data_IF_173499949109
#
_entry.id   IF_173499949109
#
_cell.length_a   1.000
_cell.length_b   1.000
_cell.length_c   1.000
_cell.angle_alpha   90.00
_cell.angle_beta   90.00
_cell.angle_gamma   90.00
#
_symmetry.space_group_name_H-M   'P 1'
#
loop_
_entity.id
_entity.type
_entity.pdbx_description
1 polymer ?
#
# COMPACT_ATOMS: atom_id res chain seq x y z
N UNK A 1 -30.63 37.71 6.57
CA UNK A 1 -29.18 37.55 5.59
C UNK A 1 -28.15 37.21 6.60
N UNK A 2 -28.62 36.75 7.69
CA UNK A 2 -27.33 35.84 8.20
C UNK A 2 -27.86 33.96 8.11
N UNK A 3 -28.70 33.71 7.48
CA UNK A 3 -29.80 32.16 7.44
C UNK A 3 -29.29 32.13 6.00
N UNK A 4 -28.83 32.43 5.40
CA UNK A 4 -27.68 32.30 3.87
C UNK A 4 -26.54 31.85 4.08
N UNK A 5 -25.64 32.64 5.25
CA UNK A 5 -24.36 32.30 5.78
C UNK A 5 -24.13 31.04 6.23
N UNK A 6 -24.97 30.74 7.01
CA UNK A 6 -24.94 29.42 7.53
C UNK A 6 -25.23 28.43 6.69
N UNK A 7 -26.35 28.62 5.66
CA UNK A 7 -26.68 27.30 4.93
C UNK A 7 -25.27 27.51 4.06
N UNK A 8 -23.99 28.28 3.78
CA UNK A 8 -23.25 28.82 2.83
C UNK A 8 -21.65 28.05 3.52
N UNK A 9 -21.92 27.94 5.12
CA UNK A 9 -21.08 27.23 5.51
C UNK A 9 -20.75 25.97 6.18
N UNK A 10 -22.18 25.09 6.46
CA UNK A 10 -22.39 23.64 6.16
C UNK A 10 -22.24 23.00 4.51
N UNK A 11 -22.05 24.21 3.20
CA UNK A 11 -21.69 23.34 2.60
C UNK A 11 -20.10 23.22 2.07
N UNK A 12 -19.48 23.99 3.30
CA UNK A 12 -17.97 23.50 3.09
C UNK A 12 -17.24 22.90 3.82
N UNK A 13 -18.52 21.42 4.10
CA UNK A 13 -18.05 20.53 5.46
C UNK A 13 -16.76 19.89 4.07
N UNK A 14 -15.80 19.90 4.31
CA UNK A 14 -14.07 19.23 3.54
C UNK A 14 -14.40 18.33 2.85
N UNK A 15 -14.67 18.20 1.79
CA UNK A 15 -14.98 16.85 1.12
C UNK A 15 -13.66 16.28 0.83
N UNK A 16 -13.53 15.13 2.00
CA UNK A 16 -12.12 14.81 1.82
C UNK A 16 -12.19 13.62 1.39
N UNK A 17 -11.75 13.21 -0.39
CA UNK A 17 -12.38 11.92 -0.30
C UNK A 17 -12.02 10.58 0.07
N UNK A 18 -13.00 10.35 0.64
CA UNK A 18 -12.93 8.60 1.08
C UNK A 18 -13.94 9.08 2.51
N UNK A 19 -14.54 8.13 2.71
CA UNK A 19 -14.94 7.84 4.81
C UNK A 19 -14.18 8.60 5.34
N UNK A 20 -15.02 8.98 6.16
CA UNK A 20 -13.81 9.33 7.62
C UNK A 20 -13.27 8.19 8.46
N UNK A 21 -14.14 6.85 8.36
CA UNK A 21 -13.32 5.98 8.62
C UNK A 21 -12.57 5.82 8.46
N UNK A 22 -12.30 5.68 6.84
CA UNK A 22 -11.16 5.08 6.14
C UNK A 22 -9.36 5.81 6.77
N UNK A 23 -10.09 7.16 7.04
CA UNK A 23 -8.92 7.98 7.11
C UNK A 23 -8.11 7.48 8.89
N UNK A 24 -9.29 7.44 9.60
CA UNK A 24 -9.14 7.21 11.27
C UNK A 24 -8.23 5.76 11.13
N UNK A 25 -8.47 4.76 10.04
CA UNK A 25 -7.77 3.30 9.70
C UNK A 25 -6.50 3.75 9.35
N UNK A 26 -6.25 5.02 8.28
CA UNK A 26 -5.19 4.87 7.74
C UNK A 26 -3.95 5.26 8.63
N UNK A 27 -4.55 6.16 9.50
CA UNK A 27 -3.91 6.76 10.77
C UNK A 27 -3.39 5.98 11.96
N UNK A 28 -4.38 4.90 12.04
CA UNK A 28 -4.41 4.37 13.47
C UNK A 28 -3.08 3.62 12.36
N UNK A 29 -3.02 2.73 11.24
CA UNK A 29 -2.30 1.77 10.53
C UNK A 29 -0.41 2.86 10.58
N UNK A 30 -0.49 3.76 9.99
CA UNK A 30 0.61 4.86 10.26
C UNK A 30 0.93 4.80 11.44
N UNK A 31 0.51 5.07 12.34
CA UNK A 31 1.11 5.17 14.09
C UNK A 31 1.41 3.81 13.95
N UNK A 32 1.27 2.43 14.20
CA UNK A 32 1.51 1.11 14.53
C UNK A 32 2.48 1.24 13.56
N UNK A 33 2.45 1.40 12.11
CA UNK A 33 4.09 1.52 11.64
C UNK A 33 5.10 2.20 11.78
N UNK A 34 4.57 3.42 12.14
CA UNK A 34 5.80 4.25 12.54
C UNK A 34 6.46 3.94 14.24
N UNK A 35 5.74 3.36 15.05
CA UNK A 35 6.07 3.40 16.26
C UNK A 35 6.94 1.48 16.33
N UNK A 36 6.64 0.61 15.26
CA UNK A 36 7.65 -0.52 15.08
C UNK A 36 8.87 0.15 14.23
N UNK A 37 8.41 1.00 13.19
CA UNK A 37 9.79 1.35 12.33
C UNK A 37 11.43 2.00 14.05
N UNK A 38 10.60 2.56 14.65
CA UNK A 38 10.93 3.23 15.69
C UNK A 38 11.58 2.30 16.42
N UNK A 39 11.19 0.94 16.76
CA UNK A 39 11.57 -0.01 17.11
C UNK A 39 12.69 -0.70 16.32
N UNK A 40 12.42 -0.97 14.95
CA UNK A 40 13.50 -1.41 14.20
C UNK A 40 14.89 -0.99 14.05
N UNK A 41 14.61 0.61 13.76
CA UNK A 41 16.08 1.67 14.12
C UNK A 41 16.80 1.39 15.17
N UNK A 42 16.12 1.55 16.53
CA UNK A 42 16.90 1.34 17.36
C UNK A 42 17.67 -0.12 17.72
N UNK A 43 16.92 -1.28 17.08
CA UNK A 43 17.75 -2.44 17.13
C UNK A 43 18.93 -2.70 16.23
N UNK A 44 18.53 -1.84 14.97
CA UNK A 44 19.70 -1.83 14.43
C UNK A 44 21.13 -1.02 14.43
N UNK A 45 20.39 0.31 15.47
CA UNK A 45 21.82 0.99 15.98
C UNK A 45 21.90 -0.19 17.16
N UNK A 46 21.83 -0.96 17.75
CA UNK A 46 22.53 -2.70 18.73
C UNK A 46 23.49 -3.18 18.19
N UNK A 47 22.61 -3.60 16.78
CA UNK A 47 23.90 -4.71 15.75
C UNK A 47 23.82 -4.50 14.68
N UNK A 48 24.67 -2.89 14.26
CA UNK A 48 24.79 -2.83 13.02
C UNK A 48 25.81 -3.92 12.05
N UNK A 49 26.64 -4.22 12.67
CA UNK A 49 27.41 -4.95 11.58
C UNK A 49 26.26 -6.30 11.20
N UNK A 50 25.65 -6.87 12.13
CA UNK A 50 24.71 -8.30 11.37
C UNK A 50 23.70 -7.71 10.71
N UNK A 51 23.46 -6.51 10.59
CA UNK A 51 22.11 -5.75 9.82
C UNK A 51 22.58 -5.59 8.64
N UNK A 52 23.83 -4.93 8.60
CA UNK A 52 24.68 -4.75 6.89
C UNK A 52 25.25 -6.08 6.71
N UNK A 53 25.51 -6.90 7.20
CA UNK A 53 25.60 -8.29 6.22
C UNK A 53 24.74 -8.67 6.06
N UNK A 54 23.50 -9.03 6.91
CA UNK A 54 22.23 -9.62 6.46
C UNK A 54 21.40 -9.09 5.56
N UNK A 55 21.54 -7.60 5.66
CA UNK A 55 21.17 -6.76 4.10
C UNK A 55 21.63 -6.54 3.09
N UNK A 56 23.17 -7.54 2.86
CA UNK A 56 23.99 -7.49 1.57
C UNK A 56 23.39 -9.13 1.10
N UNK A 57 22.75 -9.70 1.70
CA UNK A 57 22.53 -10.83 0.64
C UNK A 57 20.59 -11.41 0.48
N UNK A 58 20.35 -9.76 0.56
CA UNK A 58 19.25 -9.49 0.44
C UNK A 58 19.16 -8.69 -1.47
N UNK A 59 18.64 -9.01 -2.56
CA UNK A 59 18.74 -8.35 -3.77
C UNK A 59 17.90 -7.34 -3.98
N UNK A 60 18.80 -6.24 -3.85
CA UNK A 60 17.81 -4.77 -3.63
C UNK A 60 17.52 -4.56 -4.98
N UNK A 61 17.42 -5.53 -6.41
CA UNK A 61 17.20 -5.42 -7.57
C UNK A 61 16.01 -5.95 -7.39
N UNK A 62 15.00 -6.94 -7.13
CA UNK A 62 14.08 -6.99 -6.62
C UNK A 62 12.93 -6.07 -5.96
N UNK A 63 13.43 -5.45 -4.75
CA UNK A 63 13.17 -4.19 -4.10
C UNK A 63 13.27 -3.36 -4.75
N UNK A 64 13.85 -2.96 -5.81
CA UNK A 64 13.89 -1.67 -6.42
C UNK A 64 12.37 -2.37 -7.74
N UNK A 65 12.38 -2.91 -8.10
CA UNK A 65 11.46 -3.57 -9.48
C UNK A 65 10.07 -3.62 -8.69
N UNK A 66 9.70 -4.13 -7.51
CA UNK A 66 8.55 -3.69 -6.81
C UNK A 66 8.16 -3.15 -6.38
N UNK A 67 9.00 -1.77 -6.04
CA UNK A 67 8.52 -0.10 -5.48
C UNK A 67 8.14 0.20 -7.04
N UNK A 68 9.19 0.19 -8.09
CA UNK A 68 8.26 0.27 -9.43
C UNK A 68 7.21 0.07 -9.87
N UNK A 69 6.80 -0.82 -9.90
CA UNK A 69 5.53 -1.65 -9.94
C UNK A 69 4.41 -1.27 -8.86
N UNK A 70 4.43 -1.21 -8.07
CA UNK A 70 3.49 -0.65 -7.24
C UNK A 70 3.40 0.50 -7.21
N UNK A 71 4.15 1.38 -7.67
CA UNK A 71 3.93 3.19 -7.81
C UNK A 71 3.16 2.89 -9.11
N UNK A 72 3.29 2.10 -10.43
CA UNK A 72 2.60 2.31 -11.43
C UNK A 72 1.20 1.56 -11.14
N UNK A 73 1.28 1.09 -10.20
CA UNK A 73 -0.22 0.61 -9.89
C UNK A 73 -0.94 1.40 -8.91
N UNK A 74 -0.20 2.16 -8.22
CA UNK A 74 -0.80 3.22 -7.80
C UNK A 74 -0.88 4.74 -8.86
N UNK A 75 -0.85 4.70 -9.67
CA UNK A 75 -0.83 5.54 -10.57
C UNK A 75 -2.12 4.91 -11.55
N UNK A 76 -2.27 3.91 -11.99
CA UNK A 76 -3.56 3.39 -12.49
C UNK A 76 -4.66 3.31 -11.88
N UNK A 77 -4.63 3.51 -9.96
CA UNK A 77 -5.90 3.58 -9.66
C UNK A 77 -6.22 5.05 -9.47
N UNK A 78 -4.87 5.88 -9.68
CA UNK A 78 -5.26 7.38 -9.63
C UNK A 78 -5.96 8.01 -10.65
N UNK A 79 -5.86 7.19 -12.24
CA UNK A 79 -6.05 7.03 -13.52
C UNK A 79 -7.85 6.57 -13.16
N UNK A 80 -7.61 5.71 -12.62
CA UNK A 80 -8.96 5.20 -12.53
C UNK A 80 -10.19 5.93 -12.01
N UNK A 81 -9.69 6.45 -10.72
CA UNK A 81 -10.69 7.48 -10.06
C UNK A 81 -10.76 8.68 -11.05
N UNK A 82 -9.75 8.84 -11.59
CA UNK A 82 -9.97 10.27 -12.50
C UNK A 82 -11.00 9.76 -13.52
N UNK A 83 -10.57 8.48 -14.51
CA UNK A 83 -11.59 8.30 -15.53
C UNK A 83 -13.20 7.71 -15.08
N UNK A 84 -13.39 7.41 -14.08
CA UNK A 84 -14.88 7.30 -13.07
C UNK A 84 -15.54 8.66 -12.75
N UNK A 85 -15.00 9.68 -12.31
CA UNK A 85 -15.38 10.71 -12.45
C UNK A 85 -15.79 11.93 -13.55
N UNK A 86 -15.29 11.30 -14.64
CA UNK A 86 -15.05 11.61 -16.32
C UNK A 86 -15.93 10.65 -16.81
N UNK A 87 -16.94 10.29 -16.31
CA UNK A 87 -17.76 8.81 -16.55
C UNK A 87 -17.26 8.16 -18.07
N UNK A 88 -15.92 8.04 -18.10
CA UNK A 88 -15.14 7.14 -18.78
C UNK A 88 -15.29 5.31 -18.02
N UNK A 89 -16.37 5.30 -17.99
CA UNK A 89 -16.19 3.61 -17.14
C UNK A 89 -15.04 2.53 -17.64
N UNK A 90 -15.24 2.54 -19.08
CA UNK A 90 -14.74 1.65 -19.72
C UNK A 90 -12.74 1.62 -19.31
N UNK A 91 -12.27 3.02 -19.41
CA UNK A 91 -10.99 3.70 -18.99
C UNK A 91 -10.88 3.16 -17.77
N UNK A 92 -11.74 3.35 -16.75
CA UNK A 92 -11.72 3.32 -15.40
C UNK A 92 -11.25 1.64 -14.78
N UNK A 93 -12.36 0.63 -15.56
CA UNK A 93 -12.06 -0.73 -15.25
C UNK A 93 -10.51 -1.06 -16.00
N UNK A 94 -10.49 -0.79 -17.31
CA UNK A 94 -9.51 -0.89 -17.29
C UNK A 94 -8.07 -0.36 -16.40
N UNK A 95 -8.00 0.51 -16.20
CA UNK A 95 -6.39 1.15 -15.29
C UNK A 95 -7.37 0.17 -13.98
N UNK A 96 -8.14 0.04 -13.51
CA UNK A 96 -8.41 -0.80 -12.16
C UNK A 96 -7.62 -2.43 -12.33
N UNK A 97 -8.28 -2.90 -13.48
CA UNK A 97 -7.50 -3.95 -13.98
C UNK A 97 -6.08 -4.13 -14.23
N UNK A 98 -5.37 -2.77 -14.30
CA UNK A 98 -3.74 -2.44 -14.68
C UNK A 98 -3.15 -2.59 -12.90
N UNK A 99 -4.06 -1.85 -12.03
CA UNK A 99 -3.43 -2.00 -10.62
C UNK A 99 -3.63 -2.95 -9.71
N UNK A 100 -4.67 -3.71 -10.28
CA UNK A 100 -4.58 -5.14 -9.64
C UNK A 100 -3.07 -6.25 -10.44
N UNK A 101 -3.08 -6.25 -11.88
CA UNK A 101 -2.04 -6.70 -12.46
C UNK A 101 -0.93 -6.50 -11.64
N UNK A 102 -0.41 -4.86 -11.64
CA UNK A 102 0.83 -4.57 -10.87
C UNK A 102 1.01 -5.18 -9.30
N UNK A 103 -0.14 -5.58 -8.64
CA UNK A 103 -0.33 -5.38 -7.48
C UNK A 103 -0.18 -7.13 -7.56
N UNK A 104 -0.36 -7.90 -8.35
CA UNK A 104 -0.20 -9.51 -8.56
C UNK A 104 1.34 -10.27 -8.94
N UNK A 105 2.00 -9.02 -9.60
CA UNK A 105 3.52 -8.83 -9.89
C UNK A 105 4.17 -8.80 -9.19
N UNK A 106 3.73 -7.96 -7.96
CA UNK A 106 4.43 -7.90 -6.77
C UNK A 106 4.39 -8.62 -5.72
N UNK A 107 3.49 -9.24 -5.58
CA UNK A 107 3.11 -10.41 -4.72
C UNK A 107 3.89 -11.84 -5.44
N UNK A 108 3.65 -12.00 -7.10
CA UNK A 108 4.48 -12.93 -6.84
C UNK A 108 6.14 -12.83 -7.14
N UNK A 109 6.64 -11.29 -7.08
CA UNK A 109 8.23 -11.26 -6.35
C UNK A 109 8.22 -11.34 -5.73
N UNK A 110 7.33 -11.37 -4.12
CA UNK A 110 7.88 -11.30 -3.17
C UNK A 110 7.83 -12.33 -3.09
N UNK A 111 6.69 -13.42 -3.02
CA UNK A 111 6.62 -15.08 -3.20
C UNK A 111 8.12 -15.88 -3.49
N UNK A 112 8.64 -15.15 -4.51
CA UNK A 112 10.10 -16.00 -5.02
C UNK A 112 10.96 -15.31 -4.30
N UNK A 113 10.94 -14.23 -3.38
CA UNK A 113 11.76 -13.91 -2.72
C UNK A 113 12.18 -14.28 -1.50
N UNK A 114 11.13 -14.44 -1.36
CA UNK A 114 11.13 -15.77 0.16
C UNK A 114 11.31 -17.16 0.13
N UNK A 115 10.89 -17.56 -1.05
CA UNK A 115 11.09 -18.71 -1.41
C UNK A 115 12.95 -18.57 -1.43
N UNK A 116 13.22 -17.54 -1.83
CA UNK A 116 14.66 -18.20 -2.63
C UNK A 116 15.68 -17.69 -0.95
N UNK A 117 14.95 -16.45 -0.25
CA UNK A 117 15.89 -16.39 1.06
C UNK A 117 15.99 -17.78 2.07
N UNK A 118 14.85 -18.61 2.23
CA UNK A 118 14.26 -19.74 3.31
C UNK A 118 15.23 -20.97 2.43
N UNK A 119 15.42 -20.86 1.40
CA UNK A 119 16.02 -21.74 0.36
C UNK A 119 17.87 -21.71 0.61
N UNK A 120 18.19 -20.18 0.65
CA UNK A 120 19.68 -19.85 1.37
C UNK A 120 19.60 -20.02 2.91
N UNK A 121 18.91 -20.34 3.44
CA UNK A 121 18.74 -21.03 5.27
C UNK A 121 18.38 -19.75 6.03
N UNK A 122 18.09 -18.68 4.94
CA UNK A 122 17.66 -17.41 6.00
C UNK A 122 16.51 -17.13 6.52
N UNK A 123 16.24 -18.43 7.27
CA UNK A 123 14.93 -18.04 7.93
C UNK A 123 14.33 -17.30 9.29
N UNK A 124 13.18 -17.33 9.51
CA UNK A 124 12.78 -16.81 10.56
C UNK A 124 13.40 -16.72 12.11
N UNK A 125 14.28 -17.86 12.50
CA UNK A 125 15.10 -18.13 13.15
C UNK A 125 16.96 -17.95 13.16
N UNK A 126 17.13 -17.49 12.13
CA UNK A 126 18.17 -17.10 11.47
C UNK A 126 18.81 -15.88 12.12
N UNK A 127 18.49 -14.28 12.01
CA UNK A 127 18.91 -13.16 12.69
C UNK A 127 17.60 -12.26 12.84
N UNK A 128 18.41 -11.83 13.90
CA UNK A 128 16.77 -10.65 14.61
C UNK A 128 16.75 -9.52 13.41
N UNK A 129 17.34 -9.45 12.39
CA UNK A 129 17.14 -8.81 10.76
C UNK A 129 16.12 -9.17 10.41
N UNK A 130 16.31 -10.85 9.98
CA UNK A 130 15.35 -11.78 8.99
C UNK A 130 13.90 -11.65 9.73
N UNK A 131 13.72 -11.20 11.17
CA UNK A 131 12.72 -11.82 12.24
C UNK A 131 11.89 -10.29 11.86
N UNK A 132 12.52 -9.24 11.95
CA UNK A 132 11.77 -7.89 11.41
C UNK A 132 11.11 -7.92 9.77
N UNK A 133 12.36 -8.64 9.07
CA UNK A 133 12.07 -8.18 7.71
C UNK A 133 10.85 -9.03 7.25
N UNK A 134 10.60 -10.42 7.76
CA UNK A 134 9.50 -11.53 7.47
C UNK A 134 8.53 -10.64 8.27
N UNK A 135 9.11 -10.40 9.81
CA UNK A 135 7.25 -9.99 10.21
C UNK A 135 6.97 -8.25 9.19
N UNK A 136 7.43 -7.95 9.24
CA UNK A 136 7.11 -6.35 8.31
C UNK A 136 6.97 -6.73 6.78
N UNK A 137 7.27 -7.63 6.11
CA UNK A 137 7.34 -7.97 4.48
C UNK A 137 5.47 -8.98 4.83
N UNK A 138 5.76 -9.81 5.95
CA UNK A 138 4.33 -10.41 6.23
C UNK A 138 3.14 -9.53 6.12
N UNK A 139 3.20 -8.66 7.05
CA UNK A 139 1.83 -8.06 7.77
C UNK A 139 1.64 -7.14 6.31
N UNK A 140 2.53 -6.61 5.71
CA UNK A 140 2.04 -6.06 4.38
C UNK A 140 1.54 -6.32 3.23
N UNK A 141 2.30 -7.89 3.19
CA UNK A 141 1.38 -9.17 2.06
C UNK A 141 0.29 -9.25 2.52
N UNK A 142 -0.48 -8.90 4.29
CA UNK A 142 -1.52 -9.77 4.29
C UNK A 142 -2.48 -8.32 4.01
N UNK A 143 -1.97 -6.65 4.25
CA UNK A 143 -2.64 -5.90 3.61
C UNK A 143 -2.94 -5.39 2.17
N UNK A 144 -2.10 -5.92 1.46
CA UNK A 144 -1.89 -6.13 -0.27
C UNK A 144 -2.91 -7.03 -0.32
N UNK A 145 -3.12 -8.34 0.20
CA UNK A 145 -4.55 -9.24 0.36
C UNK A 145 -5.56 -8.69 -0.03
N UNK A 146 -6.00 -7.91 0.87
CA UNK A 146 -7.32 -7.13 1.55
C UNK A 146 -7.23 -5.96 0.32
N UNK A 147 -6.22 -4.91 0.22
CA UNK A 147 -6.09 -4.11 -1.13
C UNK A 147 -7.06 -4.95 -2.30
N UNK A 148 -6.38 -6.40 -2.57
CA UNK A 148 -7.21 -6.97 -3.57
C UNK A 148 -8.39 -6.98 -3.86
N UNK A 149 -9.20 -7.51 -2.03
CA UNK A 149 -10.39 -7.70 -2.04
C UNK A 149 -11.41 -6.12 -2.45
N UNK A 150 -10.67 -5.43 -1.44
CA UNK A 150 -11.45 -3.88 -1.86
C UNK A 150 -10.82 -3.09 -3.32
N UNK A 151 -10.05 -3.16 -4.16
CA UNK A 151 -10.02 -3.34 -5.78
C UNK A 151 -10.83 -4.16 -6.60
N UNK A 152 -11.35 -5.27 -6.35
CA UNK A 152 -12.09 -6.04 -6.62
C UNK A 152 -13.82 -5.19 -6.45
N UNK A 153 -14.28 -4.86 -4.85
CA UNK A 153 -14.94 -3.87 -4.95
C UNK A 153 -15.23 -3.10 -5.76
N UNK A 154 -14.29 -2.36 -6.24
CA UNK A 154 -13.97 -1.37 -7.10
C UNK A 154 -14.43 -1.33 -8.25
N UNK A 155 -13.94 -2.54 -8.98
CA UNK A 155 -14.77 -3.24 -10.16
C UNK A 155 -15.70 -3.55 -9.97
N UNK A 156 -16.24 -4.41 -9.19
CA UNK A 156 -17.70 -4.81 -9.18
C UNK A 156 -19.03 -3.98 -9.30
N UNK A 157 -18.50 -2.17 -8.72
CA UNK A 157 -19.39 -1.41 -8.78
C UNK A 157 -19.14 -0.60 -10.10
N UNK A 158 -17.97 -0.40 -10.75
CA UNK A 158 -17.97 0.19 -12.12
C UNK A 158 -18.29 -0.80 -13.33
N UNK A 159 -18.80 -1.88 -13.02
CA UNK A 159 -19.31 -2.65 -14.06
C UNK A 159 -20.62 -2.67 -14.01
N UNK A 160 -21.91 -2.57 -13.11
CA UNK A 160 -23.37 -1.53 -13.35
C UNK A 160 -23.45 -0.04 -13.17
N UNK A 161 -24.56 0.13 -14.08
CA UNK A 161 -24.64 1.73 -14.02
C UNK A 161 -25.28 2.40 -12.55
N UNK A 162 -25.96 1.08 -12.17
CA UNK A 162 -26.66 1.52 -10.97
C UNK A 162 -26.17 0.96 -9.81
N UNK A 163 -24.61 0.62 -9.34
CA UNK A 163 -23.82 0.61 -8.37
C UNK A 163 -22.79 1.37 -8.50
N UNK A 164 -23.16 2.51 -9.02
CA UNK A 164 -21.83 3.38 -9.21
C UNK A 164 -21.77 4.39 -8.57
N UNK A 165 -21.06 4.07 -7.13
CA UNK A 165 -20.61 5.09 -6.16
C UNK A 165 -18.96 5.54 -6.41
N UNK A 166 -18.76 6.72 -6.32
CA UNK A 166 -17.68 7.47 -6.52
C UNK A 166 -16.64 7.46 -5.31
N UNK A 167 -17.76 7.70 -4.27
CA UNK A 167 -17.02 7.38 -2.73
C UNK A 167 -16.66 6.35 -2.73
N UNK A 168 -16.86 5.56 -2.95
CA UNK A 168 -16.41 3.90 -2.81
C UNK A 168 -15.33 3.79 -3.67
N UNK A 169 -15.00 4.04 -5.06
CA UNK A 169 -14.09 4.02 -5.76
C UNK A 169 -13.16 4.79 -5.00
N UNK A 170 -13.06 5.89 -4.62
CA UNK A 170 -11.74 7.00 -3.79
C UNK A 170 -11.50 6.27 -2.57
N UNK A 171 -12.23 5.73 -2.02
CA UNK A 171 -12.03 5.13 -0.26
C UNK A 171 -10.97 3.60 -0.59
N UNK A 172 -11.62 3.12 -2.32
CA UNK A 172 -10.72 2.15 -2.05
C UNK A 172 -9.37 2.60 -3.15
N UNK A 173 -8.97 3.41 -3.76
CA UNK A 173 -7.99 4.10 -4.10
C UNK A 173 -7.03 4.65 -3.07
N UNK A 174 -7.84 5.37 -2.03
CA UNK A 174 -6.99 5.90 -0.65
C UNK A 174 -6.45 4.90 -0.10
N UNK A 175 -6.88 3.66 -0.11
CA UNK A 175 -6.60 2.47 0.62
C UNK A 175 -5.71 2.20 -0.26
N UNK A 176 -5.30 1.78 -1.61
CA UNK A 176 -4.58 1.57 -1.99
C UNK A 176 -3.37 1.98 -1.86
N UNK A 177 -3.35 3.20 -1.88
CA UNK A 177 -2.40 4.12 -1.75
C UNK A 177 -1.60 4.50 -0.30
N UNK A 178 -2.28 3.65 0.16
CA UNK A 178 -1.29 3.63 1.90
C UNK A 178 -0.93 2.86 1.96
N UNK A 179 -1.34 1.71 1.32
CA UNK A 179 -0.90 0.22 1.51
C UNK A 179 0.61 0.72 0.56
N UNK A 180 0.48 1.52 -0.53
CA UNK A 180 2.08 1.51 -1.29
C UNK A 180 2.62 2.23 -0.59
N UNK A 181 2.13 3.32 -0.06
CA UNK A 181 2.99 4.27 1.00
C UNK A 181 3.39 3.42 1.87
N UNK A 182 3.26 2.74 2.83
CA UNK A 182 3.80 1.66 3.64
C UNK A 182 4.93 1.13 2.92
N UNK A 183 4.76 0.29 1.94
CA UNK A 183 5.66 -0.34 0.94
C UNK A 183 6.67 0.69 0.69
N UNK A 184 6.77 1.51 0.67
CA UNK A 184 7.87 2.30 0.21
C UNK A 184 8.75 2.77 1.54
N UNK A 185 7.87 2.71 2.74
CA UNK A 185 8.71 3.29 4.27
C UNK A 185 9.40 1.87 4.12
N UNK A 186 8.92 0.86 4.51
CA UNK A 186 9.31 -0.61 4.61
C UNK A 186 10.45 -0.64 3.92
N UNK A 187 10.73 -0.81 2.35
CA UNK A 187 11.41 -0.58 1.13
C UNK A 187 12.48 0.14 1.45
N UNK A 188 11.90 1.42 2.05
CA UNK A 188 13.73 1.91 2.08
C UNK A 188 14.45 1.84 3.63
N UNK A 189 13.64 1.38 4.91
CA UNK A 189 14.50 1.08 5.67
C UNK A 189 15.21 -0.32 5.82
N UNK A 190 14.48 -1.32 4.76
CA UNK A 190 15.09 -2.79 4.84
C UNK A 190 16.20 -2.95 3.59
N UNK A 191 15.90 -2.23 2.55
CA UNK A 191 16.39 -2.26 1.37
C UNK A 191 17.70 -1.19 1.12
N UNK A 192 17.15 0.10 1.62
CA UNK A 192 17.91 1.30 0.73
C UNK A 192 18.86 1.76 2.19
N UNK A 193 18.41 1.71 3.16
CA UNK A 193 19.16 2.58 4.47
C UNK A 193 20.32 1.39 4.71
N UNK A 194 21.53 1.70 4.12
CA UNK A 194 22.66 1.00 4.88
C UNK A 194 23.81 1.93 5.15
#
# INVERSE_FOLDING_TARGET
MSTSLEARERSRREFVPGQPDMWMFVLFETLLFTGYFSVYLVTRTQNEELFLRAQGDLDLRFGVFNTIALLLGSWAIARCVQASRAGAYRSALRNAFLAIGFGVVFAAAKVTEWVTEIRMGNTFTTNEFFQHYYFLTAIHFIHLLIGFVVLGVVVYQLWGPGRRSQQLVETGATYWHTVDFLWVLIFALLYVVR
#
